data_IF_484925381742
#
_entry.id   IF_484925381742
#
_cell.length_a   1.000
_cell.length_b   1.000
_cell.length_c   1.000
_cell.angle_alpha   90.00
_cell.angle_beta   90.00
_cell.angle_gamma   90.00
#
_symmetry.space_group_name_H-M   'P 1'
#
loop_
_entity.id
_entity.type
_entity.pdbx_description
1 polymer ?
#
# COMPACT_ATOMS: atom_id res chain seq x y z
N UNK A 1 14.07 31.79 -8.23
CA UNK A 1 14.21 31.35 -9.16
C UNK A 1 14.06 29.75 -9.22
N UNK A 2 13.47 29.12 -10.13
CA UNK A 2 13.02 27.97 -10.05
C UNK A 2 13.97 26.65 -10.53
N UNK A 3 14.31 25.82 -9.78
CA UNK A 3 15.74 25.12 -10.09
C UNK A 3 15.13 23.90 -11.34
N UNK A 4 15.15 24.28 -12.53
CA UNK A 4 15.06 23.51 -13.68
C UNK A 4 15.80 22.12 -13.61
N UNK A 5 16.85 21.82 -12.56
CA UNK A 5 17.22 20.54 -12.77
C UNK A 5 16.22 19.74 -11.96
N UNK A 6 16.17 20.26 -10.76
CA UNK A 6 15.07 19.70 -9.45
C UNK A 6 13.86 19.33 -10.05
N UNK A 7 13.62 19.99 -11.17
CA UNK A 7 11.69 19.82 -11.73
C UNK A 7 12.85 18.64 -12.55
N UNK A 8 13.17 18.73 -13.40
CA UNK A 8 13.32 17.52 -14.34
C UNK A 8 13.83 15.95 -13.62
N UNK A 9 14.93 16.20 -12.52
CA UNK A 9 14.94 15.14 -11.95
C UNK A 9 13.93 14.38 -11.57
N UNK A 10 12.78 15.39 -10.64
CA UNK A 10 11.60 14.67 -9.72
C UNK A 10 10.87 14.25 -11.04
N UNK A 11 10.51 15.01 -12.37
CA UNK A 11 9.59 14.55 -13.45
C UNK A 11 10.32 13.25 -13.63
N UNK A 12 11.44 13.24 -13.95
CA UNK A 12 11.81 11.53 -14.33
C UNK A 12 12.17 10.30 -13.42
N UNK A 13 12.08 10.78 -11.91
CA UNK A 13 11.83 9.73 -10.66
C UNK A 13 10.31 9.49 -11.10
N UNK A 14 9.14 10.42 -11.30
CA UNK A 14 7.87 10.33 -11.28
C UNK A 14 7.55 9.02 -12.67
N UNK A 15 7.99 9.16 -13.44
CA UNK A 15 7.66 8.19 -14.86
C UNK A 15 8.25 7.34 -14.80
N UNK A 16 9.98 7.53 -13.94
CA UNK A 16 10.51 5.98 -13.81
C UNK A 16 9.91 4.94 -12.77
N UNK A 17 9.20 5.69 -11.42
CA UNK A 17 9.30 4.79 -10.33
C UNK A 17 7.85 4.83 -10.56
N UNK A 18 6.23 5.91 -10.94
CA UNK A 18 4.91 5.66 -10.59
C UNK A 18 5.09 4.22 -12.01
N UNK A 19 5.03 5.14 -13.26
CA UNK A 19 4.79 4.72 -14.52
C UNK A 19 5.31 3.27 -14.78
N UNK A 20 7.05 3.04 -14.75
CA UNK A 20 7.36 1.84 -15.31
C UNK A 20 7.60 0.68 -14.21
N UNK A 21 7.64 1.29 -12.69
CA UNK A 21 7.37 0.10 -11.72
C UNK A 21 6.14 -0.02 -10.90
N UNK A 22 5.74 1.06 -10.40
CA UNK A 22 4.68 0.78 -9.56
C UNK A 22 2.98 0.52 -10.48
N UNK A 23 3.38 1.05 -11.89
CA UNK A 23 2.10 0.70 -12.66
C UNK A 23 1.92 -0.81 -13.05
N UNK A 24 2.81 -1.26 -13.41
CA UNK A 24 3.29 -2.96 -14.13
C UNK A 24 3.15 -3.62 -12.61
N UNK A 25 3.31 -3.40 -11.56
CA UNK A 25 3.44 -3.54 -9.68
C UNK A 25 2.21 -4.35 -9.88
N UNK A 26 1.41 -3.22 -10.11
CA UNK A 26 -0.35 -2.85 -9.84
C UNK A 26 -0.90 -4.31 -10.67
N UNK A 27 -0.69 -4.18 -11.77
CA UNK A 27 -1.09 -4.81 -12.68
C UNK A 27 -0.54 -6.38 -12.75
N UNK A 28 0.42 -6.66 -12.46
CA UNK A 28 1.23 -7.80 -12.09
C UNK A 28 0.43 -8.56 -11.15
N UNK A 29 0.39 -7.55 -9.78
CA UNK A 29 -0.08 -8.08 -8.47
C UNK A 29 -1.96 -8.38 -8.75
N UNK A 30 -2.77 -8.64 -9.79
CA UNK A 30 -3.35 -8.66 -10.21
C UNK A 30 -3.69 -10.09 -10.89
N UNK A 31 -2.50 -10.41 -11.70
CA UNK A 31 -2.56 -11.55 -12.35
C UNK A 31 -1.23 -12.51 -11.31
N UNK A 32 -1.05 -12.13 -10.30
CA UNK A 32 0.19 -12.93 -8.76
C UNK A 32 -1.41 -13.29 -8.41
N UNK A 33 -2.70 -12.93 -7.17
CA UNK A 33 -2.88 -12.93 -6.37
C UNK A 33 -4.22 -13.79 -7.69
N UNK A 34 -4.76 -13.88 -8.63
CA UNK A 34 -5.15 -14.94 -9.51
C UNK A 34 -4.46 -16.21 -9.70
N UNK A 35 -3.03 -16.11 -9.47
CA UNK A 35 -2.36 -17.45 -10.43
C UNK A 35 -2.14 -17.80 -8.90
N UNK A 36 -1.81 -17.09 -7.74
CA UNK A 36 -2.07 -18.03 -5.95
C UNK A 36 -3.05 -18.08 -5.27
N UNK A 37 -4.18 -17.79 -5.69
CA UNK A 37 -5.22 -18.26 -5.68
C UNK A 37 -5.54 -19.46 -6.36
N UNK A 38 -5.12 -19.31 -7.42
CA UNK A 38 -5.37 -21.20 -8.17
C UNK A 38 -5.00 -21.92 -7.51
N UNK A 39 -3.87 -22.07 -7.12
CA UNK A 39 -2.79 -22.80 -6.65
C UNK A 39 -3.24 -23.29 -5.14
N UNK A 40 -3.24 -22.01 -4.63
CA UNK A 40 -4.07 -22.80 -3.02
C UNK A 40 -5.34 -23.74 -3.44
N UNK A 41 -6.60 -23.51 -3.98
CA UNK A 41 -7.10 -24.06 -4.98
C UNK A 41 -6.99 -25.22 -5.64
N UNK A 42 -5.90 -26.06 -5.65
CA UNK A 42 -5.54 -26.99 -6.28
C UNK A 42 -5.42 -26.69 -8.21
N UNK A 43 -5.50 -25.77 -8.62
CA UNK A 43 -6.02 -25.45 -9.91
C UNK A 43 -4.49 -24.47 -10.66
N UNK A 44 -4.16 -24.78 -11.89
CA UNK A 44 -3.57 -24.22 -12.61
C UNK A 44 -3.31 -22.61 -12.91
N UNK A 45 -4.73 -21.98 -12.82
CA UNK A 45 -4.90 -20.68 -12.93
C UNK A 45 -4.82 -19.91 -14.59
N UNK A 46 -4.92 -18.83 -14.45
CA UNK A 46 -4.15 -18.18 -15.87
C UNK A 46 -3.09 -18.84 -16.49
N UNK A 47 -3.16 -19.49 -17.50
CA UNK A 47 -1.92 -19.84 -18.28
C UNK A 47 -1.55 -19.65 -19.72
N UNK A 48 -3.01 -19.64 -20.40
CA UNK A 48 -2.91 -19.32 -22.18
C UNK A 48 -2.84 -17.71 -22.49
N UNK A 49 -3.16 -16.90 -21.93
CA UNK A 49 -2.84 -15.18 -22.51
C UNK A 49 -1.48 -15.34 -22.62
N UNK A 50 -0.88 -15.10 -23.71
CA UNK A 50 0.38 -14.36 -23.69
C UNK A 50 0.80 -13.63 -24.93
N UNK A 51 2.11 -13.52 -25.44
CA UNK A 51 2.13 -12.45 -26.73
C UNK A 51 0.93 -12.94 -27.92
N UNK A 52 0.14 -12.06 -28.51
CA UNK A 52 -0.83 -11.96 -29.63
C UNK A 52 -0.22 -12.47 -30.86
N UNK A 53 0.95 -13.18 -31.34
CA UNK A 53 1.71 -12.98 -32.64
C UNK A 53 0.90 -13.17 -33.30
N UNK A 54 -0.73 -13.96 -33.45
CA UNK A 54 -1.30 -13.98 -34.81
C UNK A 54 -1.94 -12.05 -35.34
N UNK A 55 -2.12 -11.36 -34.56
CA UNK A 55 -2.10 -9.83 -35.15
C UNK A 55 -1.30 -9.41 -35.51
N UNK A 56 0.03 -10.25 -35.26
CA UNK A 56 1.13 -10.26 -36.48
C UNK A 56 1.58 -11.28 -37.52
N UNK A 57 0.75 -11.59 -38.09
CA UNK A 57 0.75 -12.58 -39.14
C UNK A 57 1.42 -14.31 -38.71
N UNK A 58 1.59 -14.32 -37.17
CA UNK A 58 2.01 -15.95 -37.20
C UNK A 58 1.48 -16.85 -36.81
N UNK A 59 0.96 -17.84 -37.16
CA UNK A 59 0.22 -19.06 -37.33
C UNK A 59 -0.23 -19.52 -35.74
N UNK A 60 0.41 -19.08 -35.08
CA UNK A 60 0.09 -19.30 -32.99
C UNK A 60 0.34 -18.32 -32.53
N UNK A 61 -0.37 -17.81 -31.49
CA UNK A 61 -0.04 -16.84 -30.41
C UNK A 61 0.67 -18.08 -29.47
N UNK A 62 1.84 -17.04 -28.94
CA UNK A 62 2.70 -17.59 -27.87
C UNK A 62 2.17 -17.47 -26.42
N UNK A 63 1.81 -18.98 -26.02
CA UNK A 63 1.36 -18.93 -24.28
C UNK A 63 2.56 -18.79 -23.67
N UNK A 64 2.79 -17.35 -22.91
CA UNK A 64 3.87 -16.96 -21.55
C UNK A 64 3.35 -16.89 -20.26
N UNK A 65 2.85 -18.09 -20.08
CA UNK A 65 2.47 -18.51 -18.70
C UNK A 65 1.31 -17.99 -18.33
N UNK A 66 0.94 -17.25 -18.94
CA UNK A 66 -0.57 -16.15 -18.73
C UNK A 66 0.29 -14.39 -18.41
N UNK A 67 1.85 -14.23 -18.75
CA UNK A 67 2.24 -13.01 -18.66
C UNK A 67 1.14 -11.81 -18.95
N UNK A 68 0.76 -12.48 -20.27
CA UNK A 68 -0.10 -10.88 -20.77
C UNK A 68 -1.66 -10.84 -20.00
N UNK A 69 -1.76 -11.66 -19.40
CA UNK A 69 -3.20 -11.35 -18.99
C UNK A 69 -3.39 -9.70 -17.78
N UNK A 70 -2.66 -9.10 -17.69
CA UNK A 70 -3.09 -7.62 -17.49
C UNK A 70 -3.13 -6.80 -18.71
N UNK A 71 -2.50 -7.15 -19.63
CA UNK A 71 -2.75 -6.48 -21.05
C UNK A 71 -3.99 -6.49 -21.61
N UNK A 72 -4.21 -7.96 -21.55
CA UNK A 72 -5.83 -8.53 -22.21
C UNK A 72 -6.97 -7.85 -20.90
N UNK A 73 -7.24 -7.85 -20.02
CA UNK A 73 -7.52 -7.12 -18.63
C UNK A 73 -7.81 -5.23 -19.00
N UNK A 74 -6.77 -4.88 -19.67
CA UNK A 74 -6.63 -3.46 -19.83
C UNK A 74 -7.22 -3.32 -21.00
N UNK A 75 -7.00 -4.11 -22.14
CA UNK A 75 -7.56 -3.73 -23.79
C UNK A 75 -9.32 -3.98 -23.16
N UNK A 76 -9.92 -5.11 -22.38
CA UNK A 76 -11.06 -5.25 -22.08
C UNK A 76 -12.23 -4.08 -22.18
N UNK A 77 -10.97 -3.50 -20.77
CA UNK A 77 -11.38 -2.53 -19.72
C UNK A 77 -11.49 -1.14 -20.93
N UNK A 78 -11.15 -1.36 -21.91
CA UNK A 78 -10.80 -0.41 -22.51
C UNK A 78 -12.25 -0.05 -23.75
N UNK A 79 -12.44 -1.22 -24.30
CA UNK A 79 -13.16 -2.13 -25.28
C UNK A 79 -14.66 -1.91 -24.59
N UNK A 80 -14.81 -1.60 -23.29
CA UNK A 80 -16.00 -1.84 -22.90
C UNK A 80 -16.95 -0.87 -22.79
N UNK A 81 -17.80 -0.96 -23.02
CA UNK A 81 -19.00 0.05 -23.63
C UNK A 81 -19.22 0.88 -22.03
N UNK A 82 -19.37 2.27 -22.01
CA UNK A 82 -18.66 3.48 -20.88
C UNK A 82 -20.59 3.67 -20.09
N UNK A 83 -20.79 2.97 -19.86
CA UNK A 83 -22.43 3.12 -19.27
C UNK A 83 -22.64 4.36 -17.81
N UNK A 84 -22.94 5.17 -18.32
CA UNK A 84 -23.66 5.69 -16.65
C UNK A 84 -25.21 6.16 -16.87
N UNK A 85 -25.77 5.39 -15.36
CA UNK A 85 -26.94 5.39 -15.23
C UNK A 85 -27.68 6.96 -15.44
N UNK A 86 -28.85 6.96 -15.89
CA UNK A 86 -29.70 8.21 -16.15
C UNK A 86 -29.53 9.27 -14.52
N UNK A 87 -29.76 8.10 -12.94
CA UNK A 87 -30.33 8.36 -12.19
C UNK A 87 -29.05 9.24 -10.94
N UNK A 88 -27.94 9.20 -11.50
CA UNK A 88 -26.71 9.61 -10.91
C UNK A 88 -26.57 10.89 -11.01
N UNK A 89 -25.56 11.35 -10.08
CA UNK A 89 -25.07 13.09 -9.95
C UNK A 89 -23.68 12.79 -10.58
N UNK A 90 -24.12 13.03 -11.91
CA UNK A 90 -22.93 13.15 -13.18
C UNK A 90 -21.45 13.71 -12.53
N UNK A 91 -21.66 14.77 -11.87
CA UNK A 91 -20.33 15.55 -11.19
C UNK A 91 -19.60 14.57 -10.48
N UNK A 92 -20.16 14.13 -9.62
CA UNK A 92 -19.63 13.15 -8.18
C UNK A 92 -19.17 12.03 -8.76
N UNK A 93 -20.46 11.70 -9.57
CA UNK A 93 -19.67 9.97 -10.11
C UNK A 93 -18.99 10.15 -11.02
N UNK A 94 -18.43 10.93 -11.61
CA UNK A 94 -16.96 10.87 -12.55
C UNK A 94 -16.16 11.10 -11.72
N UNK A 95 -16.57 11.90 -10.59
CA UNK A 95 -15.24 12.52 -9.76
C UNK A 95 -14.47 11.53 -8.29
N UNK A 96 -15.90 10.50 -8.52
CA UNK A 96 -15.00 9.80 -7.22
C UNK A 96 -14.28 8.68 -7.84
N UNK A 97 -13.56 8.39 -8.31
CA UNK A 97 -12.69 6.70 -9.33
C UNK A 97 -11.76 7.87 -9.19
N UNK A 98 -11.78 8.92 -9.32
CA UNK A 98 -10.16 9.45 -9.40
C UNK A 98 -9.54 10.03 -7.91
N UNK A 99 -10.41 10.68 -7.04
CA UNK A 99 -10.63 10.95 -5.91
C UNK A 99 -10.05 9.39 -4.79
N UNK A 100 -10.30 8.59 -5.82
CA UNK A 100 -9.87 6.81 -4.83
C UNK A 100 -8.59 6.36 -5.41
N UNK A 101 -8.14 7.15 -6.93
CA UNK A 101 -6.85 6.11 -7.19
C UNK A 101 -5.71 7.41 -6.95
N UNK A 102 -6.19 9.11 -7.73
CA UNK A 102 -5.14 10.15 -7.03
C UNK A 102 -4.55 10.15 -5.72
N UNK A 103 -4.92 9.69 -4.44
CA UNK A 103 -4.10 10.14 -3.27
C UNK A 103 -3.60 8.35 -3.29
N UNK A 104 -3.55 7.54 -3.31
CA UNK A 104 -3.05 6.10 -3.45
C UNK A 104 -1.89 6.08 -4.46
N UNK A 105 -1.44 7.03 -5.24
CA UNK A 105 -0.40 7.06 -6.19
C UNK A 105 0.30 8.70 -5.79
N UNK A 106 -0.26 9.39 -5.23
CA UNK A 106 0.49 11.13 -4.66
C UNK A 106 1.19 9.93 -3.11
N UNK A 107 0.66 8.74 -2.67
CA UNK A 107 1.47 8.72 -1.18
C UNK A 107 3.34 7.92 -1.80
N UNK A 108 2.80 7.39 -3.05
CA UNK A 108 4.37 7.34 -3.47
C UNK A 108 5.52 8.29 -3.29
N UNK A 109 5.24 9.40 -3.90
CA UNK A 109 5.96 9.90 -3.72
C UNK A 109 7.24 10.86 -2.84
N UNK A 110 6.55 10.07 -1.59
CA UNK A 110 7.55 10.56 -0.47
C UNK A 110 7.92 9.29 0.35
N UNK A 111 7.93 8.29 -0.36
CA UNK A 111 8.42 7.18 0.10
C UNK A 111 10.04 6.31 -0.79
N UNK A 112 10.69 6.44 -0.09
CA UNK A 112 12.11 6.41 -0.23
C UNK A 112 12.53 4.81 -0.88
N UNK A 113 12.57 5.07 -2.18
CA UNK A 113 12.39 3.71 -3.11
C UNK A 113 14.00 3.06 -3.00
N UNK A 114 15.19 3.60 -2.76
CA UNK A 114 16.37 3.28 -2.71
C UNK A 114 17.28 4.06 -1.88
N UNK A 115 18.43 3.95 -2.13
CA UNK A 115 19.55 5.24 -1.15
C UNK A 115 19.92 6.12 -2.49
N UNK A 116 20.68 6.07 -3.03
CA UNK A 116 21.32 7.18 -3.88
C UNK A 116 21.28 6.14 -5.29
N UNK A 117 21.50 6.43 -6.23
CA UNK A 117 21.48 6.73 -7.78
C UNK A 117 22.17 8.03 -8.57
N UNK A 118 23.23 7.62 -9.37
CA UNK A 118 24.09 8.64 -10.19
C UNK A 118 24.09 10.38 -8.79
N UNK A 119 24.32 10.00 -7.65
CA UNK A 119 24.11 10.96 -6.71
C UNK A 119 23.45 11.70 -5.97
N UNK A 120 21.81 11.02 -6.81
CA UNK A 120 20.75 11.77 -6.64
C UNK A 120 19.74 10.44 -6.16
N UNK A 121 19.33 11.24 -4.59
CA UNK A 121 18.46 10.38 -3.38
C UNK A 121 17.07 9.89 -4.17
N UNK A 122 16.80 8.28 -4.47
CA UNK A 122 15.75 7.68 -4.83
C UNK A 122 14.67 8.01 -3.95
N UNK A 123 13.90 9.54 -3.66
CA UNK A 123 12.68 9.94 -3.44
C UNK A 123 12.09 11.22 -4.28
N UNK A 124 11.11 11.11 -4.73
CA UNK A 124 9.82 11.99 -5.68
C UNK A 124 10.44 13.12 -4.33
N UNK A 125 10.03 13.15 -3.70
CA UNK A 125 9.47 14.50 -2.76
C UNK A 125 10.11 14.26 -1.60
N UNK A 126 11.00 14.51 -0.98
CA UNK A 126 12.05 14.47 0.50
C UNK A 126 11.28 15.68 1.48
N UNK A 127 10.10 15.13 2.07
CA UNK A 127 9.34 16.28 2.97
C UNK A 127 10.05 15.61 4.16
N UNK A 128 10.00 16.76 5.07
CA UNK A 128 10.60 16.67 6.35
C UNK A 128 9.41 16.00 7.52
N UNK A 129 8.07 16.12 7.27
CA UNK A 129 6.61 15.45 7.38
C UNK A 129 6.47 14.54 6.83
N UNK A 130 6.84 13.81 6.09
CA UNK A 130 6.75 12.58 4.95
C UNK A 130 5.63 12.06 5.78
N UNK A 131 5.85 11.12 6.92
CA UNK A 131 4.66 10.39 7.24
C UNK A 131 3.54 10.53 7.32
N UNK A 132 3.25 11.97 8.07
CA UNK A 132 2.31 12.81 8.50
C UNK A 132 1.07 13.50 6.87
N UNK A 133 2.51 13.87 6.07
CA UNK A 133 1.70 13.53 4.49
C UNK A 133 1.13 12.62 3.75
N UNK A 134 1.88 11.19 3.89
CA UNK A 134 0.85 9.71 4.06
C UNK A 134 0.04 9.81 4.28
N UNK A 135 -0.34 9.85 5.67
CA UNK A 135 -1.68 9.70 5.96
C UNK A 135 -2.67 10.58 5.63
N UNK A 136 -2.31 12.12 6.01
CA UNK A 136 -3.30 12.93 5.11
C UNK A 136 -3.99 13.05 3.54
N UNK A 137 -3.01 12.72 3.21
CA UNK A 137 -3.51 12.33 1.32
C UNK A 137 -4.04 10.72 1.33
N UNK A 138 -3.39 9.96 2.16
CA UNK A 138 -4.40 8.51 2.06
C UNK A 138 -5.94 8.60 2.77
N UNK A 139 -5.80 9.19 3.95
CA UNK A 139 -7.54 9.30 4.08
C UNK A 139 -8.12 10.85 2.71
N UNK A 140 -7.73 11.55 2.16
CA UNK A 140 -8.78 12.23 1.27
C UNK A 140 -9.49 10.77 0.37
N UNK A 141 -8.53 9.51 0.17
CA UNK A 141 -9.22 8.18 -0.43
C UNK A 141 -10.47 8.25 -0.34
N UNK A 142 -10.97 8.42 1.18
CA UNK A 142 -11.98 7.76 2.13
C UNK A 142 -13.46 8.51 1.45
N UNK A 143 -13.06 9.46 0.74
CA UNK A 143 -13.70 10.67 0.22
C UNK A 143 -14.51 9.87 -1.32
N UNK A 144 -13.45 9.29 -1.79
CA UNK A 144 -13.97 8.87 -3.22
C UNK A 144 -14.54 7.80 -3.11
N UNK A 145 -14.55 7.16 -1.72
CA UNK A 145 -15.56 5.67 -1.62
C UNK A 145 -17.27 6.36 -1.47
N UNK A 146 -17.14 7.35 -0.43
CA UNK A 146 -18.19 7.36 -0.09
C UNK A 146 -19.38 8.82 -0.81
N UNK A 147 -18.54 9.48 -2.13
CA UNK A 147 -18.74 10.01 -2.91
C UNK A 147 -19.23 9.21 -4.27
N UNK A 148 -18.81 7.91 -4.68
CA UNK A 148 -18.74 6.52 -5.39
C UNK A 148 -20.22 5.77 -4.88
N UNK A 149 -20.26 5.74 -3.78
CA UNK A 149 -21.48 5.19 -3.07
C UNK A 149 -23.02 6.46 -3.01
N UNK A 150 -22.53 7.55 -2.78
CA UNK A 150 -23.66 8.54 -3.23
C UNK A 150 -23.83 9.04 -3.82
N UNK A 151 -23.31 9.31 -4.92
CA UNK A 151 -23.32 10.00 -6.00
C UNK A 151 -23.84 8.71 -7.15
N UNK A 152 -24.04 7.82 -6.62
CA UNK A 152 -24.71 6.12 -7.51
C UNK A 152 -26.58 6.19 -6.78
N UNK A 153 -26.84 6.85 -6.46
CA UNK A 153 -28.35 7.39 -6.17
C UNK A 153 -29.06 6.08 -5.62
N UNK A 154 -28.64 4.89 -5.21
CA UNK A 154 -29.15 3.43 -5.31
C UNK A 154 -28.44 3.34 -3.44
N UNK A 155 -29.43 1.93 -3.11
CA UNK A 155 -29.82 1.34 -1.64
C UNK A 155 -28.30 1.32 -1.69
N UNK A 156 -27.84 -0.12 -2.37
CA UNK A 156 -26.83 -0.70 -2.29
C UNK A 156 -25.22 -0.22 -1.88
N UNK A 157 -25.46 0.34 -3.04
CA UNK A 157 -24.04 1.58 -3.36
C UNK A 157 -23.68 2.29 -2.39
N UNK A 158 -24.84 3.11 -1.49
CA UNK A 158 -25.01 4.56 -0.30
C UNK A 158 -24.63 3.22 1.11
N UNK A 159 -24.99 2.45 0.89
CA UNK A 159 -24.65 1.05 2.65
C UNK A 159 -22.99 1.19 2.07
N UNK A 160 -22.68 0.41 1.05
CA UNK A 160 -21.26 -0.09 1.14
C UNK A 160 -20.54 1.43 1.04
N UNK A 161 -20.94 2.18 0.74
CA UNK A 161 -20.01 3.76 1.05
C UNK A 161 -19.73 4.02 2.26
N UNK A 162 -21.03 4.04 2.72
CA UNK A 162 -21.07 4.26 4.35
C UNK A 162 -20.32 3.08 4.91
N UNK A 163 -20.66 1.69 5.11
CA UNK A 163 -19.76 0.78 5.85
C UNK A 163 -17.93 0.82 5.19
N UNK A 164 -17.60 1.57 4.27
CA UNK A 164 -16.14 1.74 4.01
C UNK A 164 -16.08 2.58 4.70
N UNK A 165 -16.28 4.10 4.43
CA UNK A 165 -15.92 5.16 5.24
C UNK A 165 -16.02 5.33 6.94
N UNK A 166 -17.11 4.76 7.37
CA UNK A 166 -16.55 3.87 8.86
C UNK A 166 -15.76 3.04 9.09
N UNK A 167 -15.13 2.32 8.65
CA UNK A 167 -14.21 1.45 8.52
C UNK A 167 -12.73 1.89 8.52
N UNK A 168 -12.87 2.61 7.23
CA UNK A 168 -11.32 3.37 7.22
C UNK A 168 -11.02 4.52 8.13
N UNK A 169 -12.30 5.23 8.40
CA UNK A 169 -11.63 6.29 9.76
C UNK A 169 -12.10 5.52 10.57
N UNK A 170 -12.08 4.41 11.77
CA UNK A 170 -11.87 3.60 12.57
C UNK A 170 -10.21 3.26 12.92
N UNK A 171 -10.13 2.72 11.50
CA UNK A 171 -8.54 2.31 11.77
C UNK A 171 -7.86 2.98 11.63
N UNK A 172 -8.00 4.05 10.63
CA UNK A 172 -7.12 4.88 10.19
C UNK A 172 -6.62 5.62 12.10
N UNK A 173 -7.43 5.81 12.58
CA UNK A 173 -6.90 5.96 14.15
C UNK A 173 -5.95 4.82 14.92
N UNK A 174 -6.30 3.96 14.80
CA UNK A 174 -5.33 2.86 14.80
C UNK A 174 -4.32 2.83 14.61
N UNK A 175 -3.94 3.05 13.33
CA UNK A 175 -2.85 3.01 11.96
C UNK A 175 -2.05 4.34 12.62
N UNK A 176 -2.52 5.71 12.63
CA UNK A 176 -1.96 6.53 13.54
C UNK A 176 -1.05 6.47 14.76
N UNK A 177 -2.01 5.99 15.73
CA UNK A 177 -1.62 5.48 16.88
C UNK A 177 -0.47 4.55 17.11
N UNK A 178 -0.31 3.79 16.07
CA UNK A 178 0.43 2.45 16.35
C UNK A 178 2.22 3.11 15.57
N UNK A 179 2.19 3.73 14.84
CA UNK A 179 3.12 4.57 14.31
C UNK A 179 3.89 5.65 15.57
N UNK A 180 3.23 6.00 16.65
CA UNK A 180 4.15 6.81 17.51
C UNK A 180 5.23 6.61 18.12
N UNK A 181 4.94 4.94 18.81
CA UNK A 181 6.46 4.62 19.09
C UNK A 181 7.49 4.60 18.06
N UNK A 182 7.54 4.82 17.39
CA UNK A 182 8.31 4.42 16.00
C UNK A 182 9.17 5.71 16.15
N UNK A 183 8.34 7.31 15.96
CA UNK A 183 8.66 8.59 16.30
C UNK A 183 9.72 8.83 17.62
N UNK A 184 8.87 8.31 18.58
CA UNK A 184 9.66 8.45 19.81
C UNK A 184 11.11 7.52 19.86
N UNK A 185 11.24 6.24 19.45
CA UNK A 185 12.55 5.84 19.17
C UNK A 185 13.35 6.71 18.07
N UNK A 186 12.88 7.20 16.79
CA UNK A 186 13.67 7.42 16.21
C UNK A 186 13.65 9.41 15.71
N UNK A 187 13.10 9.88 16.61
CA UNK A 187 12.88 11.11 16.83
C UNK A 187 13.17 12.05 15.50
N UNK A 188 12.16 11.73 14.32
CA UNK A 188 12.19 11.87 13.07
C UNK A 188 10.67 11.59 12.19
N UNK A 189 10.15 12.42 11.60
CA UNK A 189 8.85 12.48 10.46
C UNK A 189 9.50 12.03 9.24
N UNK A 190 10.97 12.45 8.72
CA UNK A 190 11.04 12.23 7.51
C UNK A 190 11.67 10.42 7.06
N UNK A 191 11.21 10.21 5.96
CA UNK A 191 10.89 8.74 5.45
C UNK A 191 12.69 8.41 5.83
N UNK A 192 13.17 8.68 4.81
CA UNK A 192 14.43 8.81 4.48
C UNK A 192 15.44 8.44 5.32
N UNK A 193 15.26 9.48 6.12
CA UNK A 193 16.04 9.35 7.74
C UNK A 193 16.13 8.46 8.77
N UNK A 194 14.36 7.95 8.70
CA UNK A 194 14.48 7.00 9.32
C UNK A 194 15.08 5.60 8.71
N UNK A 195 14.87 5.39 7.34
CA UNK A 195 15.68 4.00 7.27
C UNK A 195 17.43 4.47 6.73
N UNK A 196 17.53 5.57 7.35
CA UNK A 196 19.20 6.00 7.80
C UNK A 196 19.53 5.25 9.29
N UNK A 197 18.59 5.52 9.67
CA UNK A 197 18.85 5.41 11.14
C UNK A 197 18.94 4.20 11.33
N UNK A 198 18.02 3.60 10.84
CA UNK A 198 17.55 1.86 10.31
C UNK A 198 18.87 1.17 10.16
N UNK A 199 19.25 1.60 9.14
CA UNK A 199 20.48 1.41 8.45
C UNK A 199 21.90 1.27 9.48
N UNK A 200 21.79 2.55 10.53
CA UNK A 200 23.21 2.41 11.56
C UNK A 200 22.79 1.43 13.14
N UNK A 201 21.43 1.94 13.38
CA UNK A 201 20.70 0.89 14.46
C UNK A 201 20.49 -0.46 14.22
N UNK A 202 19.97 -0.72 12.96
CA UNK A 202 19.01 -2.06 13.21
C UNK A 202 18.11 -1.72 12.51
N UNK A 203 17.10 -2.44 12.19
CA UNK A 203 16.08 -2.30 12.07
C UNK A 203 14.74 -2.40 13.26
N UNK A 204 13.79 -1.92 12.76
CA UNK A 204 13.01 -1.49 13.51
C UNK A 204 12.58 -2.74 14.41
N UNK A 205 12.12 -3.95 13.41
CA UNK A 205 11.62 -5.10 14.36
C UNK A 205 12.44 -6.13 14.68
N UNK A 206 13.83 -6.20 14.13
CA UNK A 206 15.80 -6.61 14.67
C UNK A 206 16.42 -5.95 15.08
N UNK A 207 16.34 -5.09 15.78
CA UNK A 207 17.57 -4.39 16.28
C UNK A 207 18.84 -5.15 16.51
N UNK A 208 19.12 -6.51 16.18
CA UNK A 208 20.15 -6.90 16.99
C UNK A 208 21.50 -6.89 16.39
N UNK A 209 21.45 -6.86 15.25
CA UNK A 209 22.91 -6.39 14.43
C UNK A 209 23.68 -5.09 14.73
N UNK A 210 22.80 -4.02 14.90
CA UNK A 210 23.44 -2.78 15.30
C UNK A 210 23.10 -2.26 16.75
N UNK A 211 24.52 -1.50 17.11
CA UNK A 211 24.43 -0.82 18.42
C UNK A 211 24.79 -0.92 19.53
N UNK A 212 25.25 0.04 20.82
CA UNK A 212 26.00 -0.66 21.86
C UNK A 212 25.68 -0.76 22.94
N UNK A 213 23.94 -0.62 23.26
CA UNK A 213 22.97 -1.42 23.98
C UNK A 213 22.16 -2.61 23.92
N UNK A 214 22.62 -3.39 24.16
CA UNK A 214 21.73 -4.47 23.87
C UNK A 214 20.28 -4.90 24.14
N UNK A 215 20.29 -4.13 25.91
CA UNK A 215 19.17 -4.59 26.58
C UNK A 215 18.52 -3.24 26.74
N UNK A 216 18.76 -2.42 26.06
CA UNK A 216 17.41 -1.59 25.25
C UNK A 216 16.69 -1.77 24.36
N UNK A 217 17.23 -2.32 23.56
CA UNK A 217 16.94 -2.53 22.31
C UNK A 217 15.94 -3.61 22.88
N UNK A 218 16.21 -4.51 23.14
CA UNK A 218 15.66 -6.11 23.56
C UNK A 218 14.37 -5.30 24.00
N UNK A 219 14.27 -4.52 25.14
CA UNK A 219 13.14 -4.10 25.64
C UNK A 219 12.06 -3.17 24.54
N UNK A 220 12.73 -2.30 23.57
CA UNK A 220 12.56 -1.96 22.73
C UNK A 220 11.53 -2.76 21.35
N UNK A 221 12.36 -3.80 21.29
CA UNK A 221 11.54 -5.31 20.48
C UNK A 221 10.34 -5.54 20.76
N UNK A 222 9.57 -5.62 21.79
CA UNK A 222 8.02 -5.83 21.96
C UNK A 222 7.40 -4.44 21.65
N UNK A 223 7.34 -3.19 22.24
CA UNK A 223 6.52 -2.28 21.26
C UNK A 223 6.59 -1.98 20.12
N UNK A 224 8.17 -2.29 19.54
CA UNK A 224 8.25 -2.35 18.21
C UNK A 224 7.24 -3.18 17.64
N UNK A 225 7.44 -4.80 17.99
CA UNK A 225 6.18 -5.80 17.51
C UNK A 225 5.24 -5.53 17.60
N UNK A 226 4.57 -4.65 18.66
CA UNK A 226 3.14 -4.49 19.04
C UNK A 226 2.59 -3.32 18.02
N UNK A 227 3.41 -2.37 17.59
CA UNK A 227 3.32 -1.43 16.48
C UNK A 227 2.95 -2.00 14.87
N UNK A 228 4.24 -2.40 14.78
CA UNK A 228 4.10 -3.75 13.42
C UNK A 228 2.47 -4.00 13.41
N UNK A 229 2.26 -4.99 14.07
CA UNK A 229 1.18 -5.72 14.13
C UNK A 229 -0.03 -5.24 14.17
N UNK A 230 -0.23 -4.13 15.00
CA UNK A 230 -1.29 -2.94 15.03
C UNK A 230 -1.19 -2.30 13.38
N UNK A 231 0.09 -1.94 12.62
CA UNK A 231 -0.49 -0.53 11.71
C UNK A 231 -0.66 -1.89 10.46
N UNK A 232 -0.41 -3.08 10.52
CA UNK A 232 -0.41 -4.29 9.43
C UNK A 232 -1.64 -4.49 9.21
N UNK A 233 -2.36 -4.74 10.51
CA UNK A 233 -3.57 -5.13 10.49
C UNK A 233 -4.93 -3.96 10.11
N UNK A 234 -4.69 -2.22 10.56
CA UNK A 234 -5.16 -1.87 10.18
C UNK A 234 -4.77 -1.45 8.87
N UNK A 235 -3.81 -1.86 8.43
CA UNK A 235 -3.33 -1.21 6.85
C UNK A 235 -4.35 -2.16 5.42
N UNK A 236 -4.55 -3.74 6.53
CA UNK A 236 -5.35 -4.16 5.59
C UNK A 236 -6.87 -3.68 5.65
N UNK A 237 -7.34 -3.09 6.78
CA UNK A 237 -8.62 -2.42 6.81
C UNK A 237 -9.02 -1.39 5.93
N UNK A 238 -7.40 -0.53 5.67
CA UNK A 238 -7.95 0.70 5.47
C UNK A 238 -7.64 0.62 3.18
N UNK A 239 -7.14 -0.89 3.00
CA UNK A 239 -7.14 -1.14 1.89
C UNK A 239 -8.28 -2.16 1.39
N UNK A 240 -9.78 -1.90 2.49
CA UNK A 240 -10.46 -3.03 2.24
C UNK A 240 -10.55 -4.35 1.86
N UNK A 241 -9.78 -5.29 1.78
CA UNK A 241 -8.87 -6.74 1.43
C UNK A 241 -9.40 -7.20 2.73
N UNK A 242 -9.78 -8.51 1.81
CA UNK A 242 -10.55 -9.91 2.92
C UNK A 242 -9.28 -9.90 4.14
N UNK A 243 -9.41 -9.84 4.88
CA UNK A 243 -10.71 -10.06 5.93
C UNK A 243 -11.53 -9.11 6.02
N UNK A 244 -11.64 -8.23 5.79
CA UNK A 244 -11.87 -6.49 6.02
C UNK A 244 -12.67 -6.31 4.74
N UNK A 245 -13.19 -6.82 4.03
CA UNK A 245 -14.09 -6.51 2.88
C UNK A 245 -15.44 -6.73 2.42
N UNK A 246 -15.57 -5.62 3.59
CA UNK A 246 -17.67 -5.71 4.03
C UNK A 246 -18.25 -4.65 3.42
N UNK A 247 -17.41 -3.82 2.54
CA UNK A 247 -18.24 -2.62 1.90
C UNK A 247 -18.47 -3.42 0.39
N UNK A 248 -17.51 -4.50 -0.06
CA UNK A 248 -17.88 -5.27 -1.24
C UNK A 248 -18.44 -6.33 -1.04
N UNK A 249 -18.99 -6.93 -0.02
CA UNK A 249 -19.57 -8.26 0.57
C UNK A 249 -20.57 -8.53 -0.78
N UNK A 250 -20.67 -9.36 -1.63
CA UNK A 250 -21.22 -9.42 -3.08
C UNK A 250 -22.60 -10.35 -2.60
N UNK A 251 -22.24 -10.91 -1.45
CA UNK A 251 -23.94 -11.77 -0.90
C UNK A 251 -24.68 -10.62 -0.03
N UNK A 252 -24.04 -9.29 0.75
CA UNK A 252 -25.10 -8.60 1.26
C UNK A 252 -24.93 -7.40 0.11
N UNK A 253 -24.51 -7.01 -0.62
CA UNK A 253 -24.25 -5.52 -0.84
C UNK A 253 -23.93 -5.69 -2.65
N UNK A 254 -24.32 -6.67 -3.41
CA UNK A 254 -24.08 -6.92 -4.81
C UNK A 254 -22.83 -7.23 -4.88
N UNK A 255 -22.30 -5.65 -5.27
CA UNK A 255 -21.08 -5.20 -5.56
C UNK A 255 -20.60 -3.77 -4.82
N UNK A 256 -21.12 -3.58 -3.94
CA UNK A 256 -20.89 -2.39 -3.08
C UNK A 256 -20.95 -1.39 -3.56
N UNK A 257 -19.95 -0.18 -3.18
CA UNK A 257 -19.76 1.71 -3.46
C UNK A 257 -20.00 0.87 -5.17
N UNK A 258 -18.98 0.42 -6.21
CA UNK A 258 -19.02 0.13 -6.96
C UNK A 258 -19.71 0.11 -8.25
N UNK A 259 -20.96 -0.81 -7.36
CA UNK A 259 -22.00 -1.88 -8.01
C UNK A 259 -22.59 -0.93 -9.59
N UNK A 260 -22.71 0.17 -9.46
CA UNK A 260 -22.83 1.37 -10.76
C UNK A 260 -22.12 1.25 -11.65
N UNK A 261 -20.41 1.04 -11.70
CA UNK A 261 -19.88 1.26 -12.10
C UNK A 261 -19.13 0.40 -13.20
N UNK A 262 -18.82 1.31 -14.74
CA UNK A 262 -18.30 0.20 -15.78
C UNK A 262 -17.51 0.62 -16.48
N UNK A 263 -16.58 -0.17 -17.22
CA UNK A 263 -15.93 0.42 -18.22
C UNK A 263 -14.28 0.77 -17.22
N UNK A 264 -13.55 1.60 -17.76
CA UNK A 264 -12.59 2.64 -17.01
C UNK A 264 -12.91 3.46 -15.68
N UNK A 265 -13.82 3.40 -15.49
CA UNK A 265 -14.31 3.98 -13.74
C UNK A 265 -14.45 3.31 -13.45
N UNK A 266 -14.77 2.15 -13.14
CA UNK A 266 -14.20 0.20 -12.14
C UNK A 266 -13.00 -0.12 -12.44
N UNK A 267 -12.17 0.15 -13.34
CA UNK A 267 -10.80 -0.03 -13.12
C UNK A 267 -10.16 1.18 -12.20
N UNK A 268 -10.27 2.21 -12.44
CA UNK A 268 -10.06 3.31 -11.79
C UNK A 268 -9.82 3.08 -10.00
N UNK A 269 -11.46 2.23 -9.65
CA UNK A 269 -11.35 2.13 -8.36
C UNK A 269 -10.32 1.01 -8.03
N UNK A 270 -10.25 -0.25 -8.92
CA UNK A 270 -9.40 -1.76 -8.40
C UNK A 270 -7.50 -0.58 -8.57
N UNK A 271 -7.49 -0.37 -9.96
CA UNK A 271 -6.20 0.63 -9.58
C UNK A 271 -5.61 1.24 -8.46
N UNK A 272 -6.98 1.78 -7.70
CA UNK A 272 -6.48 2.68 -6.69
C UNK A 272 -6.11 2.10 -5.23
N UNK A 273 -7.46 0.45 -4.97
CA UNK A 273 -7.01 -0.40 -4.10
C UNK A 273 -5.58 -0.97 -4.27
N UNK A 274 -5.16 -1.31 -5.44
CA UNK A 274 -4.02 -2.11 -5.75
C UNK A 274 -2.64 -1.26 -5.24
N UNK A 275 -3.07 0.06 -5.67
CA UNK A 275 -2.42 0.92 -5.73
C UNK A 275 -2.15 1.56 -4.31
N UNK A 276 -3.03 1.44 -3.19
CA UNK A 276 -3.38 1.21 -1.91
C UNK A 276 -2.09 0.35 -0.99
N UNK A 277 -2.59 -0.68 -1.80
CA UNK A 277 -1.75 -1.95 -0.88
C UNK A 277 0.02 -1.98 -1.20
N UNK A 278 0.02 -1.30 -2.55
CA UNK A 278 1.35 -1.79 -2.56
C UNK A 278 2.09 -0.03 -1.74
N UNK A 279 1.60 1.14 -1.89
CA UNK A 279 1.72 2.34 -0.86
C UNK A 279 1.89 1.60 0.46
N UNK A 280 0.75 1.34 1.33
CA UNK A 280 0.86 0.39 2.52
C UNK A 280 1.95 -0.44 2.84
N UNK A 281 2.16 -1.28 1.99
CA UNK A 281 3.35 -2.01 2.01
C UNK A 281 4.65 -1.42 2.26
N UNK A 282 5.08 -0.67 1.16
CA UNK A 282 5.68 0.18 1.03
C UNK A 282 6.71 1.20 2.22
N UNK A 283 5.13 1.56 2.92
CA UNK A 283 5.08 2.25 4.43
C UNK A 283 5.57 1.44 5.31
N UNK A 284 5.05 0.06 5.42
CA UNK A 284 5.25 -0.90 6.46
C UNK A 284 7.04 -1.14 6.07
N UNK A 285 7.23 -1.37 4.90
CA UNK A 285 8.88 -1.57 4.41
C UNK A 285 10.10 -0.57 5.13
N UNK A 286 9.26 0.30 4.96
CA UNK A 286 10.25 1.74 5.40
C UNK A 286 10.31 1.57 6.77
N UNK A 287 8.78 1.88 7.91
CA UNK A 287 8.91 1.94 8.92
C UNK A 287 9.48 0.71 10.00
N UNK A 288 9.26 -0.36 9.47
CA UNK A 288 9.63 -1.41 10.47
C UNK A 288 10.60 -2.55 9.74
N UNK A 289 10.77 -2.35 8.11
CA UNK A 289 11.35 -2.97 7.50
C UNK A 289 13.17 -2.84 7.10
N UNK A 290 13.31 -1.72 7.43
CA UNK A 290 14.69 -0.87 7.23
C UNK A 290 14.84 -0.60 5.96
N UNK A 291 13.43 -0.13 5.13
CA UNK A 291 13.35 0.24 4.00
C UNK A 291 14.47 -0.47 2.42
N UNK A 292 15.32 0.24 1.97
CA UNK A 292 16.02 -0.06 0.47
C UNK A 292 17.58 -0.98 1.67
N UNK A 293 17.38 -0.90 3.05
CA UNK A 293 18.55 -1.05 3.53
C UNK A 293 18.49 -3.08 3.55
N UNK A 294 19.22 -3.71 3.48
CA UNK A 294 19.73 -4.98 3.98
C UNK A 294 21.20 -5.13 4.46
N UNK A 295 21.67 -6.05 5.41
CA UNK A 295 22.47 -6.11 6.05
C UNK A 295 23.94 -6.84 5.21
N UNK A 296 24.81 -6.02 5.04
CA UNK A 296 25.65 -6.68 3.99
C UNK A 296 25.50 -6.13 2.63
N UNK A 297 24.76 -5.36 2.40
CA UNK A 297 24.32 -4.78 1.13
C UNK A 297 24.94 -3.14 1.27
N UNK A 298 26.19 -2.67 0.68
CA UNK A 298 26.64 -1.24 0.72
C UNK A 298 25.32 -0.35 -0.01
N UNK A 299 25.25 0.66 0.66
CA UNK A 299 24.63 1.82 0.29
C UNK A 299 25.04 2.33 -1.08
N UNK A 300 24.37 2.95 -2.18
CA UNK A 300 24.26 3.34 -3.61
C UNK A 300 25.43 4.54 -3.62
N UNK A 301 26.36 5.16 -2.93
CA UNK A 301 26.82 5.74 -2.44
C UNK A 301 28.29 4.93 -2.95
N UNK A 302 28.58 3.77 -2.85
CA UNK A 302 29.28 2.79 -3.08
C UNK A 302 29.36 2.24 -4.81
N UNK A 303 28.15 2.71 -5.40
CA UNK A 303 28.33 2.84 -7.08
C UNK A 303 26.78 2.69 -7.39
N UNK A 304 26.77 2.89 -8.52
CA UNK A 304 25.41 3.39 -9.41
C UNK A 304 24.53 1.76 -9.29
N UNK A 305 25.53 0.62 -8.97
CA UNK A 305 24.82 -1.08 -9.12
C UNK A 305 24.31 -1.40 -8.19
N UNK A 306 24.75 -0.53 -7.06
CA UNK A 306 24.60 -0.66 -5.37
C UNK A 306 23.14 -0.21 -5.39
N UNK A 307 23.02 1.20 -5.97
CA UNK A 307 21.91 2.20 -6.05
C UNK A 307 20.57 0.71 -6.21
N UNK A 308 20.74 0.39 -7.98
CA UNK A 308 19.76 -0.39 -8.33
C UNK A 308 19.42 -1.60 -7.46
N UNK A 309 20.34 -2.68 -6.89
CA UNK A 309 20.67 -3.23 -6.21
C UNK A 309 19.63 -3.14 -4.93
N UNK A 310 19.93 -1.80 -4.46
CA UNK A 310 19.18 -1.15 -3.29
C UNK A 310 17.47 -1.15 -3.64
N UNK A 311 17.16 -0.59 -4.40
CA UNK A 311 15.76 -0.65 -5.39
C UNK A 311 15.18 -1.94 -5.51
N UNK A 312 15.90 -3.01 -5.84
CA UNK A 312 15.54 -4.36 -6.26
C UNK A 312 15.48 -4.44 -4.75
N UNK A 313 15.82 -4.89 -3.96
CA UNK A 313 16.04 -5.43 -2.24
C UNK A 313 14.66 -4.48 -1.67
N UNK A 314 14.47 -3.34 -1.71
CA UNK A 314 13.16 -2.71 -1.55
C UNK A 314 11.81 -3.05 -2.16
N UNK A 315 11.74 -3.02 -3.26
CA UNK A 315 11.02 -3.88 -3.76
C UNK A 315 10.47 -5.00 -3.73
N UNK A 316 11.05 -6.06 -3.59
CA UNK A 316 11.60 -7.61 -3.03
C UNK A 316 10.83 -7.70 -1.47
N UNK A 317 11.41 -6.79 -1.12
CA UNK A 317 10.23 -6.70 0.40
C UNK A 317 8.84 -6.00 0.29
N UNK A 318 8.93 -5.66 -0.53
CA UNK A 318 6.98 -5.01 -0.67
C UNK A 318 6.42 -6.20 -1.57
N UNK A 319 7.10 -6.76 -2.69
CA UNK A 319 6.20 -7.77 -3.25
C UNK A 319 6.34 -9.27 -2.41
N UNK A 320 7.23 -9.98 -0.85
CA UNK A 320 7.05 -10.31 0.01
C UNK A 320 5.45 -9.65 0.66
N UNK A 321 5.28 -8.66 1.47
CA UNK A 321 3.74 -8.29 1.60
C UNK A 321 2.63 -8.40 1.39
N UNK A 322 3.15 -8.09 -0.30
CA UNK A 322 1.89 -8.02 -1.21
C UNK A 322 1.37 -9.91 -1.43
N UNK A 323 2.51 -10.67 -1.39
CA UNK A 323 1.99 -11.85 -1.42
C UNK A 323 1.11 -12.63 0.32
N UNK A 324 2.49 -11.84 1.39
CA UNK A 324 1.12 -12.09 2.53
C UNK A 324 -0.12 -11.42 2.34
N UNK A 325 -0.60 -10.35 2.06
CA UNK A 325 -1.56 -9.75 1.57
C UNK A 325 -2.82 -10.56 0.72
N UNK A 326 -2.22 -11.37 -0.19
CA UNK A 326 -3.02 -12.48 -1.36
C UNK A 326 -3.52 -14.11 -0.54
N UNK A 327 -2.28 -14.01 0.39
CA UNK A 327 -2.50 -15.29 1.42
C UNK A 327 -3.47 -15.07 2.35
N UNK A 328 -3.34 -14.01 3.01
CA UNK A 328 -4.55 -13.82 4.11
C UNK A 328 -5.71 -14.01 3.36
N UNK A 329 -5.70 -13.12 2.16
CA UNK A 329 -7.20 -13.22 1.57
C UNK A 329 -7.77 -14.22 0.91
N UNK A 330 -6.99 -15.52 1.09
CA UNK A 330 -7.24 -17.00 0.65
C UNK A 330 -7.62 -17.84 1.49
N UNK A 331 -7.06 -17.56 3.05
CA UNK A 331 -7.01 -18.44 4.64
C UNK A 331 -7.73 -18.16 5.08
N UNK A 332 -8.35 -16.79 5.46
CA UNK A 332 -9.16 -16.10 6.80
C UNK A 332 -10.38 -15.71 6.34
N UNK A 333 -11.07 -16.37 6.96
CA UNK A 333 -12.71 -16.11 6.80
C UNK A 333 -12.90 -14.34 6.77
N UNK A 334 -13.63 -13.91 6.28
CA UNK A 334 -14.21 -12.26 6.47
C UNK A 334 -14.81 -12.45 8.32
N UNK A 335 -14.80 -11.45 8.43
CA UNK A 335 -15.19 -10.73 9.48
C UNK A 335 -16.97 -10.48 9.51
N UNK A 336 -17.28 -10.27 10.53
CA UNK A 336 -18.95 -9.56 10.24
C UNK A 336 -18.64 -7.62 10.71
N UNK A 337 -19.29 -7.34 10.55
CA UNK A 337 -19.20 -5.80 10.38
C UNK A 337 -19.31 -5.23 12.08
N UNK A 338 -20.45 -5.80 13.37
CA UNK A 338 -19.98 -5.72 14.59
C UNK A 338 -18.59 -5.93 15.15
N UNK A 339 -17.76 -7.09 14.37
CA UNK A 339 -16.57 -7.37 14.99
C UNK A 339 -15.34 -7.31 14.35
N UNK A 340 -15.36 -6.33 13.38
CA UNK A 340 -14.93 -5.48 12.49
C UNK A 340 -14.43 -4.24 13.67
N UNK A 341 -15.55 -3.57 13.89
CA UNK A 341 -16.02 -2.13 14.49
C UNK A 341 -15.32 -2.89 15.88
N UNK A 342 -15.56 -3.45 16.72
CA UNK A 342 -14.94 -4.15 17.92
C UNK A 342 -13.81 -3.90 18.07
N UNK A 343 -13.14 -4.61 16.95
CA UNK A 343 -11.40 -4.48 16.64
C UNK A 343 -11.02 -3.95 16.65
N UNK A 344 -11.36 -2.48 15.88
CA UNK A 344 -11.08 -1.55 15.85
C UNK A 344 -10.82 -0.60 16.78
N UNK A 345 -11.72 -0.18 17.35
CA UNK A 345 -12.10 0.42 18.33
C UNK A 345 -11.97 -0.14 20.08
N UNK A 346 -12.06 -1.25 20.13
CA UNK A 346 -12.08 -1.79 21.72
C UNK A 346 -10.48 -2.76 21.72
N UNK A 347 -9.55 -3.11 20.80
CA UNK A 347 -8.91 -3.80 20.54
C UNK A 347 -7.22 -3.03 20.50
N UNK A 348 -7.32 -2.80 19.09
CA UNK A 348 -6.14 -2.17 18.34
C UNK A 348 -6.07 -0.39 18.32
N UNK A 349 -6.82 0.42 18.92
CA UNK A 349 -7.23 0.90 19.70
C UNK A 349 -6.13 1.69 20.94
N UNK A 350 -6.89 0.29 21.72
CA UNK A 350 -6.39 0.75 23.02
C UNK A 350 -5.23 -0.10 22.94
N UNK A 351 -4.78 -1.44 22.21
CA UNK A 351 -3.57 -1.60 22.44
C UNK A 351 -2.40 -0.71 21.97
N UNK A 352 -2.57 0.16 20.55
CA UNK A 352 -1.70 1.29 20.74
C UNK A 352 -1.71 2.58 21.54
N UNK A 353 -2.72 2.69 22.27
CA UNK A 353 -2.91 3.75 23.06
C UNK A 353 -1.61 3.19 23.92
N UNK A 354 -1.68 1.87 25.00
CA UNK A 354 -0.98 1.72 25.81
C UNK A 354 0.47 1.63 25.24
N UNK A 355 0.39 1.13 23.87
CA UNK A 355 2.01 0.65 23.87
C UNK A 355 2.95 1.81 23.22
N UNK A 356 2.19 3.15 23.51
CA UNK A 356 2.86 4.69 22.94
C UNK A 356 3.48 4.63 24.62
N UNK A 357 2.46 4.41 25.41
CA UNK A 357 3.20 4.53 27.05
C UNK A 357 4.20 4.12 27.92
N UNK A 358 3.90 2.39 27.04
CA UNK A 358 4.96 1.64 27.21
C UNK A 358 6.71 2.10 26.56
N UNK A 359 6.43 2.71 25.36
CA UNK A 359 7.40 2.90 24.86
C UNK A 359 8.05 4.27 25.75
N UNK A 360 7.43 5.12 25.71
CA UNK A 360 7.70 6.34 26.68
C UNK A 360 8.96 6.33 28.06
N UNK A 361 7.95 5.35 28.89
CA UNK A 361 8.54 4.23 29.93
C UNK A 361 9.63 4.16 29.48
N UNK A 362 9.93 3.06 28.87
CA UNK A 362 11.55 2.78 28.37
C UNK A 362 12.44 3.39 28.33
N UNK A 363 11.78 4.28 27.09
CA UNK A 363 12.95 5.19 26.41
C UNK A 363 13.05 6.61 27.87
N UNK A 364 12.30 6.79 29.04
CA UNK A 364 12.48 7.79 29.86
C UNK A 364 13.22 6.69 31.11
N UNK A 365 12.79 5.58 31.02
CA UNK A 365 13.91 5.07 32.07
C UNK A 365 15.28 4.34 31.87
N UNK A 366 15.89 4.60 30.12
CA UNK A 366 17.35 4.84 29.66
C UNK A 366 17.78 6.31 29.77
N UNK A 367 17.05 6.99 29.71
CA UNK A 367 17.41 8.61 29.44
C UNK A 367 17.73 9.10 31.15
N UNK A 368 17.46 8.18 31.95
CA UNK A 368 17.89 8.62 33.79
C UNK A 368 18.92 7.81 33.82
N UNK A 369 19.28 6.52 33.23
CA UNK A 369 20.68 5.64 33.68
C UNK A 369 22.08 6.42 33.01
#
# INVERSE_FOLDING_TARGET
MIDWFYVLTSLAKTIGIVFMVVMPMVAYTVYAERKVCALIQDRIGPNRVGAPLTLFGMKKDLPLLGLGQPVADAVKLFLKEDFTPAHVNKFYYWLAPALAMIPSLMVMAVIPYGSTLFGEKMVIADVNVGVLFVFAIASLSVYGITLAGWSSNSKYPFLGGIRSSSQMISYELALGLSVIPVFLVFGKLNLSDIVRQQAEHGWTLAPFWAGEEPLQKLLLAIPMWISFVVFTISMFAETNRTPFDLPEAEHELVGGYHTEYSSMKFALFFLGEYAAMIAGSSVIVTLFLGGWHLPGIPDGSAGWVWGLVNIGVFFAKVACLLFVYIWVRWTLPRFRYDQLMRLGWVWLFEIALVNIFLTAGILAFFARS
#
